data_IF_005227410704
#
_entry.id   IF_005227410704
#
_cell.length_a   1.000
_cell.length_b   1.000
_cell.length_c   1.000
_cell.angle_alpha   90.00
_cell.angle_beta   90.00
_cell.angle_gamma   90.00
#
_symmetry.space_group_name_H-M   'P 1'
#
loop_
_entity.id
_entity.type
_entity.pdbx_description
1 polymer ?
#
# COMPACT_ATOMS: atom_id res chain seq x y z
N UNK A 1 45.85 6.19 45.54
CA UNK A 1 44.44 6.96 45.26
C UNK A 1 44.66 8.32 44.76
N UNK A 2 44.57 8.35 43.72
CA UNK A 2 44.73 9.88 42.92
C UNK A 2 43.40 9.95 42.21
N UNK A 3 41.95 10.60 43.28
CA UNK A 3 41.19 10.79 42.72
C UNK A 3 40.98 11.91 41.33
N UNK A 4 40.56 11.60 39.78
CA UNK A 4 40.63 12.26 39.11
C UNK A 4 39.20 13.03 39.01
N UNK A 5 39.16 14.45 39.81
CA UNK A 5 38.52 15.25 39.70
C UNK A 5 38.04 15.77 37.99
N UNK A 6 36.64 15.14 37.57
CA UNK A 6 35.40 15.76 36.50
C UNK A 6 35.55 17.13 37.57
N UNK A 7 36.08 18.03 36.00
CA UNK A 7 35.87 19.75 36.23
C UNK A 7 34.29 19.61 35.76
N UNK A 8 33.25 19.81 36.43
CA UNK A 8 31.73 20.66 35.60
C UNK A 8 32.13 21.65 35.35
N UNK A 9 32.57 21.60 33.86
CA UNK A 9 32.27 22.74 33.05
C UNK A 9 30.87 23.05 33.37
N UNK A 10 30.48 24.50 33.28
CA UNK A 10 29.16 24.82 33.55
C UNK A 10 28.50 24.54 32.10
N UNK A 11 27.64 24.09 31.90
CA UNK A 11 27.04 23.81 30.65
C UNK A 11 26.37 24.75 30.72
N UNK A 12 26.08 26.04 29.86
CA UNK A 12 24.84 26.81 29.63
C UNK A 12 24.39 26.14 28.86
N UNK A 13 23.27 25.97 28.71
CA UNK A 13 22.18 25.77 27.98
C UNK A 13 22.47 26.43 26.93
N UNK A 14 21.99 26.19 25.67
CA UNK A 14 21.97 27.12 23.98
C UNK A 14 20.61 28.05 24.86
N UNK A 15 20.64 29.49 24.00
CA UNK A 15 19.53 30.33 24.43
C UNK A 15 18.92 29.87 23.18
N UNK A 16 17.56 29.49 23.73
CA UNK A 16 16.91 29.79 22.42
C UNK A 16 15.86 30.77 23.43
N UNK A 17 14.75 31.37 22.40
CA UNK A 17 13.66 31.90 23.21
C UNK A 17 12.55 31.44 23.18
N UNK A 18 11.63 31.65 24.16
CA UNK A 18 10.28 30.91 24.34
C UNK A 18 9.66 30.12 22.67
N UNK A 19 9.59 31.23 22.25
CA UNK A 19 8.98 30.96 20.77
C UNK A 19 9.63 30.11 19.99
N UNK A 20 11.15 30.53 20.06
CA UNK A 20 11.92 29.34 19.29
C UNK A 20 11.66 27.86 19.53
N UNK A 21 11.75 27.84 21.02
CA UNK A 21 11.62 26.54 21.98
C UNK A 21 9.91 25.82 21.09
N UNK A 22 9.10 26.64 21.57
CA UNK A 22 7.74 26.49 21.02
C UNK A 22 7.75 26.11 19.31
N UNK A 23 8.01 26.46 18.38
CA UNK A 23 8.16 26.23 17.18
C UNK A 23 9.07 24.92 16.93
N UNK A 24 10.36 24.87 17.92
CA UNK A 24 10.71 23.51 17.81
C UNK A 24 10.13 22.45 17.87
N UNK A 25 9.55 22.54 18.90
CA UNK A 25 8.69 21.40 19.68
C UNK A 25 7.83 20.84 18.64
N UNK A 26 6.83 22.06 17.90
CA UNK A 26 5.42 22.41 17.00
C UNK A 26 6.39 21.11 16.03
N UNK A 27 7.58 21.61 15.29
CA UNK A 27 8.40 21.27 14.23
C UNK A 27 8.10 19.70 14.91
N UNK A 28 9.13 19.26 15.92
CA UNK A 28 9.16 17.48 15.77
C UNK A 28 8.40 16.91 16.29
N UNK A 29 7.10 17.48 16.92
CA UNK A 29 5.65 16.64 17.16
C UNK A 29 4.81 16.45 15.71
N UNK A 30 5.08 17.66 15.11
CA UNK A 30 4.57 17.03 13.37
C UNK A 30 5.45 16.32 12.77
N UNK A 31 6.40 16.12 12.87
CA UNK A 31 7.17 14.67 12.17
C UNK A 31 6.86 13.37 12.52
N UNK A 32 6.84 13.20 14.09
CA UNK A 32 6.37 12.28 14.42
C UNK A 32 4.72 11.81 14.55
N UNK A 33 3.72 12.86 14.50
CA UNK A 33 2.69 12.76 14.28
C UNK A 33 2.40 12.02 12.63
N UNK A 34 2.88 13.02 11.66
CA UNK A 34 3.26 11.89 9.97
C UNK A 34 3.68 10.67 9.95
N UNK A 35 5.11 10.28 11.08
CA UNK A 35 5.36 8.87 10.62
C UNK A 35 3.97 7.60 11.24
N UNK A 36 3.58 8.46 12.08
CA UNK A 36 2.31 7.71 13.30
C UNK A 36 1.24 7.42 12.22
N UNK A 37 0.71 8.80 11.59
CA UNK A 37 -0.59 8.85 10.95
C UNK A 37 -1.09 8.60 9.71
N UNK A 38 0.81 8.32 8.89
CA UNK A 38 0.64 8.07 7.61
C UNK A 38 -0.40 6.86 7.16
N UNK A 39 -0.40 5.61 7.77
CA UNK A 39 -1.60 4.66 7.54
C UNK A 39 -3.08 5.52 7.46
N UNK A 40 -3.20 6.62 8.64
CA UNK A 40 -4.85 6.96 8.36
C UNK A 40 -4.56 8.18 7.28
N UNK A 41 -4.01 8.64 7.13
CA UNK A 41 -3.54 9.31 6.08
C UNK A 41 -3.49 9.05 4.31
N UNK A 42 -3.36 7.98 4.59
CA UNK A 42 -3.03 6.79 2.90
C UNK A 42 -4.35 6.87 2.73
N UNK A 43 -5.06 5.72 4.01
CA UNK A 43 -6.19 5.80 3.91
C UNK A 43 -7.69 6.58 3.42
N UNK A 44 -7.58 7.75 3.92
CA UNK A 44 -8.29 9.01 3.95
C UNK A 44 -7.89 9.34 2.28
N UNK A 45 -6.99 9.39 1.84
CA UNK A 45 -6.47 10.05 0.45
C UNK A 45 -7.05 8.80 -0.08
N UNK A 46 -7.13 7.64 -0.49
CA UNK A 46 -7.36 6.74 -1.16
C UNK A 46 -9.42 6.97 -1.27
N UNK A 47 -9.72 7.05 0.42
CA UNK A 47 -11.12 7.70 0.08
C UNK A 47 -11.62 9.06 -0.22
N UNK A 48 -10.89 9.88 0.10
CA UNK A 48 -10.84 11.01 -0.73
C UNK A 48 -11.05 11.20 -2.29
N UNK A 49 -9.80 10.36 -2.94
CA UNK A 49 -10.34 9.66 -4.80
C UNK A 49 -11.24 9.27 -5.14
N UNK A 50 -12.22 8.23 -4.04
CA UNK A 50 -13.27 6.98 -4.07
C UNK A 50 -14.16 8.51 -4.11
N UNK A 51 -14.52 9.36 -3.67
CA UNK A 51 -15.51 10.42 -3.54
C UNK A 51 -15.40 11.52 -4.55
N UNK A 52 -14.31 11.75 -4.72
CA UNK A 52 -13.85 13.01 -5.64
C UNK A 52 -13.58 12.67 -7.01
N UNK A 53 -13.31 11.79 -7.41
CA UNK A 53 -12.22 10.80 -8.90
C UNK A 53 -13.41 10.32 -9.56
N UNK A 54 -14.08 9.09 -8.40
CA UNK A 54 -14.86 8.06 -8.66
C UNK A 54 -16.02 8.78 -9.17
N UNK A 55 -17.13 9.59 -8.03
CA UNK A 55 -17.93 10.36 -7.93
C UNK A 55 -19.08 9.28 -6.95
N UNK A 56 -18.32 8.26 -5.86
CA UNK A 56 -18.75 7.15 -5.72
C UNK A 56 -19.38 7.66 -4.18
N UNK A 57 -20.43 6.83 -3.58
CA UNK A 57 -21.12 7.53 -2.37
C UNK A 57 -20.11 5.76 -1.58
N UNK A 58 -20.26 5.55 -0.15
CA UNK A 58 -20.06 4.56 0.64
C UNK A 58 -20.80 3.02 0.39
N UNK A 59 -20.20 2.30 -0.06
CA UNK A 59 -20.75 0.87 0.08
C UNK A 59 -21.08 0.60 -2.15
N UNK A 60 -20.77 1.80 -2.42
CA UNK A 60 -20.46 1.45 -4.14
C UNK A 60 -19.24 0.56 -4.76
N UNK A 61 -19.47 0.33 -5.44
CA UNK A 61 -17.95 -0.62 -5.80
C UNK A 61 -17.21 0.00 -6.93
N UNK A 62 -16.28 0.06 -6.70
CA UNK A 62 -15.00 0.27 -7.88
C UNK A 62 -14.61 -1.05 -8.69
N UNK A 63 -14.76 -0.97 -9.53
CA UNK A 63 -13.67 -2.03 -10.20
C UNK A 63 -12.81 -1.78 -11.69
N UNK A 64 -11.48 -2.16 -12.21
CA UNK A 64 -11.03 -1.61 -13.01
C UNK A 64 -11.00 -2.51 -14.12
N UNK A 65 -12.16 -2.61 -15.20
CA UNK A 65 -12.34 -4.04 -16.09
C UNK A 65 -10.98 -4.35 -16.57
N UNK A 66 -9.70 -3.08 -16.97
CA UNK A 66 -8.50 -3.37 -17.61
C UNK A 66 -7.55 -3.68 -16.81
N UNK A 67 -6.02 -3.87 -16.53
CA UNK A 67 -5.10 -3.99 -15.72
C UNK A 67 -4.26 -2.36 -16.16
N UNK A 68 -4.63 -1.65 -14.42
CA UNK A 68 -4.32 -0.43 -14.24
C UNK A 68 -3.11 0.26 -15.25
N UNK A 69 -3.75 1.69 -15.34
CA UNK A 69 -2.49 2.70 -16.12
C UNK A 69 -1.82 3.37 -15.06
N UNK A 70 -0.98 4.23 -15.39
CA UNK A 70 -0.50 5.37 -14.67
C UNK A 70 -1.72 6.58 -14.30
N UNK A 71 -2.71 6.29 -14.48
CA UNK A 71 -3.89 7.25 -14.02
C UNK A 71 -4.22 6.88 -12.50
N UNK A 72 -4.18 5.02 -11.99
CA UNK A 72 -4.62 4.44 -11.05
C UNK A 72 -2.97 4.76 -10.00
N UNK A 73 -3.16 6.16 -9.25
CA UNK A 73 -1.72 6.67 -8.68
C UNK A 73 -2.43 6.59 -6.78
N UNK A 74 -2.22 5.34 -6.51
CA UNK A 74 -2.14 4.62 -5.21
C UNK A 74 -0.61 4.12 -4.96
N UNK A 75 -0.52 4.11 -3.73
CA UNK A 75 1.07 3.66 -3.37
C UNK A 75 1.07 1.86 -4.12
N UNK A 76 2.56 1.80 -4.60
CA UNK A 76 2.46 0.15 -5.18
C UNK A 76 1.50 -0.41 -6.01
N UNK A 77 0.48 0.46 -7.04
CA UNK A 77 -0.17 -0.59 -7.63
C UNK A 77 0.27 -1.66 -8.62
N UNK A 78 -0.60 -2.49 -8.61
CA UNK A 78 -0.77 -3.76 -9.71
C UNK A 78 -1.14 -3.41 -10.44
N UNK A 79 -0.60 -4.00 -11.94
CA UNK A 79 -0.80 -3.61 -13.38
C UNK A 79 -1.07 -5.04 -14.11
N UNK A 80 -1.29 -6.36 -13.60
CA UNK A 80 -1.51 -7.21 -13.95
C UNK A 80 -2.64 -8.32 -13.50
N UNK A 81 -3.66 -7.49 -12.47
CA UNK A 81 -4.65 -7.76 -11.75
C UNK A 81 -5.61 -6.78 -12.13
N UNK A 82 -7.16 -6.94 -11.99
CA UNK A 82 -8.42 -6.33 -11.97
C UNK A 82 -8.97 -6.17 -10.28
N UNK A 83 -8.47 -4.81 -10.03
CA UNK A 83 -8.75 -4.53 -8.64
C UNK A 83 -10.28 -4.10 -8.69
N UNK A 84 -11.10 -4.58 -6.99
CA UNK A 84 -12.17 -4.13 -6.72
C UNK A 84 -12.02 -3.08 -5.31
N UNK A 85 -12.47 -2.01 -5.19
CA UNK A 85 -12.35 -1.27 -4.24
C UNK A 85 -13.60 -1.14 -4.08
N UNK A 86 -14.11 -1.11 -2.27
CA UNK A 86 -15.11 -0.30 -1.94
C UNK A 86 -15.15 0.31 -0.46
N UNK A 87 -15.35 1.37 -0.39
CA UNK A 87 -15.28 2.08 1.27
C UNK A 87 -16.51 1.95 1.94
N UNK A 88 -16.60 1.44 3.25
CA UNK A 88 -17.46 1.59 3.98
C UNK A 88 -17.61 2.46 5.78
N UNK A 89 -18.83 2.88 6.27
CA UNK A 89 -18.90 3.39 7.27
C UNK A 89 -19.87 3.19 8.19
N UNK A 90 -18.71 2.47 9.26
CA UNK A 90 -19.34 1.36 10.18
C UNK A 90 -20.65 2.59 11.96
N UNK A 91 -20.31 4.17 11.25
CA UNK A 91 -20.60 4.46 12.24
C UNK A 91 -22.85 4.17 12.46
N UNK A 92 -23.46 3.95 11.66
CA UNK A 92 -24.46 4.00 11.86
C UNK A 92 -24.82 2.62 11.52
N UNK A 93 -24.03 1.56 12.22
CA UNK A 93 -24.75 -0.29 12.61
C UNK A 93 -23.15 -0.85 10.96
N UNK A 94 -23.83 -2.01 11.45
CA UNK A 94 -23.28 -3.20 10.90
C UNK A 94 -23.10 -2.74 9.07
N UNK A 95 -22.42 -3.52 8.30
CA UNK A 95 -22.94 -3.23 7.00
C UNK A 95 -22.98 -5.34 6.66
N UNK A 96 -23.16 -5.51 5.70
CA UNK A 96 -22.56 -6.85 4.88
C UNK A 96 -22.44 -6.34 3.90
N UNK A 97 -21.24 -7.78 3.50
CA UNK A 97 -20.17 -7.48 2.04
C UNK A 97 -21.27 -9.16 1.23
N UNK A 98 -21.81 -8.82 0.64
CA UNK A 98 -22.37 -10.53 -0.15
C UNK A 98 -21.01 -11.36 -0.84
N UNK A 99 -20.02 -11.72 -0.43
CA UNK A 99 -19.56 -12.44 -1.93
C UNK A 99 -20.21 -13.23 -2.59
N UNK A 100 -20.50 -13.42 -3.87
CA UNK A 100 -20.85 -15.18 -4.80
C UNK A 100 -19.50 -15.95 -4.40
N UNK A 101 -19.63 -17.19 -4.59
CA UNK A 101 -18.85 -18.38 -5.20
C UNK A 101 -18.21 -17.86 -6.55
N UNK A 102 -16.73 -18.51 -6.14
CA UNK A 102 -15.45 -17.96 -7.03
C UNK A 102 -15.26 -19.33 -8.00
N UNK A 103 -16.69 -19.78 -8.80
CA UNK A 103 -16.73 -20.46 -9.89
C UNK A 103 -15.66 -20.35 -11.22
N UNK A 104 -16.30 -19.29 -12.25
CA UNK A 104 -15.95 -19.17 -13.20
C UNK A 104 -14.57 -18.03 -12.95
N UNK A 105 -14.20 -17.23 -11.34
CA UNK A 105 -13.27 -16.58 -12.02
C UNK A 105 -12.63 -16.87 -10.34
N UNK A 106 -11.31 -16.40 -9.61
CA UNK A 106 -10.73 -16.32 -8.48
C UNK A 106 -10.92 -15.02 -8.39
N UNK A 107 -11.48 -14.96 -6.78
CA UNK A 107 -10.91 -13.73 -5.83
C UNK A 107 -9.88 -13.79 -4.63
N UNK A 108 -8.78 -13.12 -4.48
CA UNK A 108 -7.91 -12.49 -3.07
C UNK A 108 -8.43 -11.23 -3.09
N UNK A 109 -8.15 -11.27 -1.37
CA UNK A 109 -7.57 -9.96 -0.95
C UNK A 109 -8.24 -9.68 0.31
N UNK A 110 -8.03 -8.80 0.58
CA UNK A 110 -8.51 -8.62 2.11
C UNK A 110 -9.97 -7.53 2.76
N UNK A 111 -10.80 -7.59 3.76
CA UNK A 111 -11.41 -6.26 4.07
C UNK A 111 -10.45 -5.61 4.84
N UNK A 112 -10.61 -4.52 5.17
CA UNK A 112 -8.81 -3.29 5.85
C UNK A 112 -9.64 -2.61 6.62
N UNK A 113 -9.18 -2.46 7.79
CA UNK A 113 -9.60 -1.18 8.47
C UNK A 113 -8.82 0.12 7.94
N UNK A 114 -9.59 1.38 8.56
CA UNK A 114 -8.73 2.28 8.71
C UNK A 114 -7.17 2.76 8.98
N UNK A 115 -6.54 1.61 9.66
CA UNK A 115 -5.14 1.63 10.09
C UNK A 115 -4.80 0.60 8.80
N UNK A 116 -5.15 0.17 7.88
CA UNK A 116 -4.44 -0.25 7.06
C UNK A 116 -4.35 -2.27 7.16
N UNK A 117 -5.05 -2.43 8.29
CA UNK A 117 -4.64 -3.88 8.75
C UNK A 117 -5.80 -4.90 8.27
N UNK A 118 -5.71 -6.18 7.58
CA UNK A 118 -6.56 -7.04 7.29
C UNK A 118 -7.17 -7.57 8.46
N UNK A 119 -8.51 -7.07 8.45
CA UNK A 119 -9.49 -7.53 9.11
C UNK A 119 -9.94 -9.39 9.09
N UNK A 120 -10.66 -9.45 7.84
CA UNK A 120 -10.60 -10.96 7.04
C UNK A 120 -9.80 -10.95 5.88
N UNK A 121 -9.36 -12.21 5.03
CA UNK A 121 -9.52 -12.33 3.98
C UNK A 121 -10.61 -13.12 3.50
N UNK A 122 -10.68 -12.79 1.90
CA UNK A 122 -12.43 -12.71 1.21
C UNK A 122 -11.38 -13.52 -0.28
N UNK A 123 -12.27 -14.57 -0.48
CA UNK A 123 -12.79 -15.45 -1.54
C UNK A 123 -11.66 -16.78 -1.42
N UNK A 124 -10.96 -17.57 -2.36
CA UNK A 124 -10.18 -19.08 -2.56
C UNK A 124 -9.42 -18.93 -1.44
N UNK A 125 -8.61 -18.12 -0.83
CA UNK A 125 -8.03 -18.24 0.48
C UNK A 125 -8.57 -17.57 1.19
N UNK A 126 -9.63 -17.14 1.36
CA UNK A 126 -10.55 -16.25 2.70
C UNK A 126 -11.38 -17.23 3.75
N UNK A 127 -12.20 -16.40 4.36
CA UNK A 127 -12.58 -17.11 5.20
C UNK A 127 -13.94 -17.82 4.75
N UNK A 128 -13.99 -17.50 3.41
CA UNK A 128 -15.50 -18.21 2.78
C UNK A 128 -14.93 -19.56 1.69
N UNK A 129 -13.14 -19.54 1.67
CA UNK A 129 -12.92 -20.68 0.95
C UNK A 129 -13.40 -20.48 -0.46
N UNK A 130 -13.78 -19.61 -1.25
CA UNK A 130 -14.14 -19.57 -2.43
C UNK A 130 -15.73 -19.99 -2.41
N UNK A 131 -15.99 -20.68 -1.42
CA UNK A 131 -17.56 -20.64 -1.55
C UNK A 131 -18.62 -19.96 -1.28
N UNK A 132 -18.05 -18.37 -1.32
CA UNK A 132 -19.16 -17.34 -1.55
C UNK A 132 -19.20 -16.98 0.09
N UNK A 133 -19.92 -15.77 0.97
CA UNK A 133 -20.08 -15.55 2.29
C UNK A 133 -20.65 -14.85 1.95
N UNK A 134 -21.42 -14.26 3.64
CA UNK A 134 -22.21 -12.81 3.92
C UNK A 134 -20.79 -12.31 4.62
N UNK A 135 -20.78 -11.54 4.59
CA UNK A 135 -19.11 -11.25 6.00
C UNK A 135 -20.32 -9.47 6.54
N UNK A 136 -20.57 -9.63 7.83
CA UNK A 136 -21.02 -9.13 8.70
C UNK A 136 -20.12 -7.69 9.47
N UNK A 137 -19.58 -6.75 8.64
CA UNK A 137 -18.42 -6.41 9.33
C UNK A 137 -19.61 -5.26 10.42
N UNK A 138 -18.80 -5.38 11.74
CA UNK A 138 -19.44 -5.45 12.70
C UNK A 138 -18.61 -3.89 13.43
N UNK A 139 -19.00 -2.77 14.10
CA UNK A 139 -18.91 -1.35 14.30
C UNK A 139 -18.14 -2.02 15.72
N UNK A 140 -16.78 -0.92 16.20
CA UNK A 140 -16.01 -1.10 17.03
C UNK A 140 -16.83 -1.06 18.80
N UNK A 141 -17.68 -0.68 18.57
CA UNK A 141 -18.52 -0.18 19.97
C UNK A 141 -19.77 -1.30 20.43
N UNK A 142 -19.78 -1.82 18.89
CA UNK A 142 -20.59 -2.80 19.26
C UNK A 142 -20.43 -4.55 19.90
N UNK A 143 -21.20 -4.76 20.12
CA UNK A 143 -20.95 -6.20 21.03
C UNK A 143 -22.14 -7.08 21.01
N UNK A 144 -22.87 -6.88 20.11
CA UNK A 144 -24.24 -8.35 20.02
C UNK A 144 -23.63 -9.13 18.79
N UNK A 145 -23.73 -10.48 19.20
CA UNK A 145 -23.62 -11.33 18.59
C UNK A 145 -24.45 -11.42 16.95
N UNK A 146 -24.13 -11.74 16.35
CA UNK A 146 -24.95 -11.90 14.60
C UNK A 146 -25.88 -13.01 14.64
N UNK A 147 -26.96 -12.80 14.25
CA UNK A 147 -27.57 -14.48 13.18
C UNK A 147 -26.92 -15.32 12.83
N UNK A 148 -27.06 -16.67 12.91
CA UNK A 148 -26.56 -17.41 12.19
C UNK A 148 -26.78 -17.01 10.61
N UNK A 149 -25.23 -17.38 9.93
CA UNK A 149 -25.55 -17.18 8.47
C UNK A 149 -24.27 -16.14 7.70
N UNK A 150 -24.03 -15.42 8.68
CA UNK A 150 -22.93 -14.56 8.63
C UNK A 150 -21.38 -15.36 9.01
N UNK A 151 -20.52 -14.29 8.33
CA UNK A 151 -18.87 -14.47 8.74
C UNK A 151 -18.62 -13.01 9.53
N UNK A 152 -18.21 -13.19 10.99
CA UNK A 152 -18.54 -12.09 11.85
C UNK A 152 -17.46 -11.64 11.50
N UNK A 153 -17.32 -10.04 11.38
CA UNK A 153 -16.07 -9.40 11.16
C UNK A 153 -15.97 -8.08 12.43
N UNK A 154 -15.49 -8.25 13.34
CA UNK A 154 -15.35 -7.08 14.40
C UNK A 154 -14.30 -6.46 13.58
N UNK A 155 -14.93 -4.95 13.34
CA UNK A 155 -13.75 -4.04 13.15
C UNK A 155 -13.48 -2.86 13.91
N UNK A 156 -11.73 -2.96 13.90
CA UNK A 156 -11.23 -2.04 15.07
C UNK A 156 -11.09 -0.36 14.71
N UNK A 157 -11.85 -0.08 13.70
CA UNK A 157 -12.46 1.30 13.30
C UNK A 157 -14.09 1.60 12.92
N UNK A 158 -14.35 2.69 12.46
CA UNK A 158 -15.57 2.90 11.86
C UNK A 158 -15.33 2.79 10.32
N UNK A 159 -14.25 3.49 9.75
CA UNK A 159 -14.07 3.31 8.39
C UNK A 159 -13.32 1.78 7.92
N UNK A 160 -13.76 1.40 6.65
CA UNK A 160 -13.27 0.45 6.16
C UNK A 160 -13.23 0.28 4.80
N UNK A 161 -12.11 -0.52 3.58
CA UNK A 161 -12.41 -0.73 2.70
C UNK A 161 -11.56 -1.88 2.49
N UNK A 162 -11.98 -2.23 0.71
CA UNK A 162 -11.76 -3.60 0.18
C UNK A 162 -10.70 -3.64 -0.78
N UNK A 163 -9.90 -3.95 -0.45
CA UNK A 163 -8.45 -4.56 -1.04
C UNK A 163 -8.63 -5.75 -1.83
N UNK A 164 -8.99 -5.96 -3.00
CA UNK A 164 -9.81 -7.16 -3.28
C UNK A 164 -9.57 -7.04 -4.81
N UNK A 165 -8.93 -8.09 -5.80
CA UNK A 165 -8.71 -8.60 -6.97
C UNK A 165 -9.73 -9.66 -7.46
N UNK A 166 -9.70 -9.52 -8.80
CA UNK A 166 -10.76 -10.80 -9.49
C UNK A 166 -9.41 -11.40 -10.37
N UNK A 167 -9.37 -12.59 -10.57
CA UNK A 167 -8.59 -12.93 -11.76
C UNK A 167 -9.14 -13.52 -12.54
N UNK A 168 -8.81 -13.68 -13.71
CA UNK A 168 -9.76 -14.66 -14.64
C UNK A 168 -9.25 -15.74 -14.97
N UNK A 169 -9.66 -17.34 -14.99
CA UNK A 169 -8.59 -18.49 -15.36
C UNK A 169 -7.87 -18.58 -16.25
N UNK A 170 -7.83 -17.51 -17.27
CA UNK A 170 -6.68 -17.48 -18.15
C UNK A 170 -7.09 -15.97 -18.53
N UNK A 171 -5.96 -15.95 -19.37
CA UNK A 171 -6.33 -14.20 -20.07
C UNK A 171 -6.32 -13.98 -21.52
N UNK A 172 -7.56 -15.46 -21.96
CA UNK A 172 -8.36 -15.24 -22.75
C UNK A 172 -9.39 -13.72 -22.78
N UNK A 173 -10.17 -13.22 -23.66
CA UNK A 173 -11.35 -12.45 -23.00
C UNK A 173 -12.86 -12.58 -22.90
N UNK A 174 -12.81 -13.76 -23.10
CA UNK A 174 -13.93 -14.49 -22.80
C UNK A 174 -14.10 -14.96 -21.10
N UNK A 175 -12.61 -15.32 -20.39
CA UNK A 175 -13.11 -15.67 -18.96
C UNK A 175 -12.22 -14.33 -18.28
N UNK A 176 -11.63 -13.63 -18.60
CA UNK A 176 -12.13 -12.13 -18.00
C UNK A 176 -13.31 -11.34 -18.12
N UNK A 177 -14.39 -11.35 -19.03
CA UNK A 177 -15.54 -11.17 -19.13
C UNK A 177 -16.38 -11.81 -17.92
N UNK A 178 -16.07 -13.04 -17.99
CA UNK A 178 -17.20 -13.75 -16.80
C UNK A 178 -16.60 -13.59 -15.81
N UNK A 179 -14.62 -12.89 -15.32
CA UNK A 179 -14.38 -12.33 -14.18
C UNK A 179 -15.25 -10.27 -13.80
N UNK A 180 -15.27 -10.23 -15.43
CA UNK A 180 -16.26 -9.10 -14.77
C UNK A 180 -17.49 -8.92 -14.23
N UNK A 181 -18.13 -10.00 -14.99
CA UNK A 181 -19.40 -10.34 -14.44
C UNK A 181 -19.31 -10.99 -13.27
N UNK A 182 -18.28 -11.62 -12.96
CA UNK A 182 -18.37 -11.76 -11.19
C UNK A 182 -18.86 -11.01 -9.85
N UNK A 183 -17.96 -9.69 -10.43
CA UNK A 183 -17.77 -8.66 -9.87
C UNK A 183 -19.21 -7.64 -9.83
N UNK A 184 -19.90 -7.92 -10.47
CA UNK A 184 -21.12 -6.92 -11.26
C UNK A 184 -22.26 -7.56 -9.77
N UNK A 185 -21.94 -9.23 -9.32
CA UNK A 185 -22.47 -9.85 -8.15
C UNK A 185 -22.77 -9.10 -6.85
N UNK A 186 -21.40 -8.88 -6.55
CA UNK A 186 -20.65 -8.86 -5.36
C UNK A 186 -21.94 -7.61 -4.77
N UNK A 187 -22.31 -7.22 -3.42
CA UNK A 187 -22.75 -6.58 -2.77
C UNK A 187 -22.46 -5.83 -1.61
N UNK A 188 -22.86 -4.64 -1.47
CA UNK A 188 -22.65 -3.94 -0.10
C UNK A 188 -23.58 -2.96 0.36
N UNK A 189 -23.89 -3.75 1.73
CA UNK A 189 -25.33 -3.11 2.15
C UNK A 189 -25.36 -2.81 3.71
N UNK A 190 -25.91 -1.96 4.12
CA UNK A 190 -26.34 -2.24 5.55
C UNK A 190 -27.30 -3.03 6.12
N UNK A 191 -27.58 -3.61 6.99
CA UNK A 191 -28.07 -4.99 7.49
C UNK A 191 -29.19 -4.87 7.47
N UNK A 192 -29.80 -3.58 7.73
CA UNK A 192 -31.20 -3.19 7.41
C UNK A 192 -31.66 -3.19 6.52
N UNK A 193 -31.06 -3.39 5.52
CA UNK A 193 -31.48 -3.30 3.73
C UNK A 193 -31.50 -4.41 3.67
N UNK A 194 -33.04 -5.37 2.63
CA UNK A 194 -32.58 -6.43 2.56
C UNK A 194 -32.04 -6.24 0.91
N UNK A 195 -31.58 -7.54 0.59
CA UNK A 195 -30.98 -7.44 -0.86
C UNK A 195 -31.59 -7.06 -1.98
N UNK A 196 -33.13 -6.86 -1.79
CA UNK A 196 -33.89 -6.46 -2.80
C UNK A 196 -34.11 -4.83 -2.91
N UNK A 197 -33.23 -4.03 -2.08
CA UNK A 197 -33.30 -2.55 -2.46
C UNK A 197 -32.41 -1.78 -2.07
N UNK A 198 -31.26 -2.24 -2.05
CA UNK A 198 -29.74 -1.32 -2.52
C UNK A 198 -29.48 -2.02 -3.51
N UNK A 199 -28.85 -1.61 -4.28
CA UNK A 199 -27.92 -2.13 -5.10
C UNK A 199 -26.90 -1.22 -5.24
N UNK A 200 -25.41 -1.44 -4.52
CA UNK A 200 -24.08 -0.98 -4.80
C UNK A 200 -23.86 -0.15 -6.31
N UNK A 201 -23.73 0.90 -6.43
CA UNK A 201 -23.47 1.48 -7.68
C UNK A 201 -22.11 0.91 -8.32
N UNK A 202 -22.05 0.12 -9.92
CA UNK A 202 -20.77 -0.27 -10.05
C UNK A 202 -20.40 0.75 -11.01
N UNK A 203 -18.67 1.06 -10.40
CA UNK A 203 -18.28 2.20 -10.86
C UNK A 203 -17.08 1.46 -12.12
N UNK A 204 -16.66 1.64 -12.92
CA UNK A 204 -15.69 1.14 -13.72
C UNK A 204 -14.66 1.98 -14.10
N UNK A 205 -13.67 2.05 -13.23
CA UNK A 205 -12.42 3.26 -13.42
C UNK A 205 -11.23 2.63 -14.47
N UNK A 206 -11.37 1.62 -15.18
CA UNK A 206 -10.28 1.86 -16.26
C UNK A 206 -10.71 2.86 -17.15
N UNK A 207 -8.73 3.11 -17.12
CA UNK A 207 -8.94 4.53 -18.24
C UNK A 207 -8.99 5.72 -17.68
N UNK A 208 -9.75 6.06 -16.61
CA UNK A 208 -10.03 6.54 -15.50
C UNK A 208 -8.99 7.54 -14.59
N UNK A 209 -8.83 8.68 -14.04
CA UNK A 209 -7.53 9.28 -13.07
C UNK A 209 -8.47 8.80 -11.63
N UNK A 210 -7.30 7.87 -10.86
CA UNK A 210 -7.59 8.52 -9.32
C UNK A 210 -6.78 8.67 -8.62
N UNK A 211 -6.86 9.51 -8.08
CA UNK A 211 -5.76 10.58 -7.13
C UNK A 211 -5.34 10.24 -5.51
N UNK A 212 -4.62 8.84 -5.00
CA UNK A 212 -5.01 8.50 -3.69
C UNK A 212 -3.96 8.65 -3.25
N UNK A 213 -2.71 9.19 -4.01
CA UNK A 213 -1.72 9.27 -3.33
C UNK A 213 -1.50 10.30 -1.81
N UNK A 214 -0.90 9.91 -0.49
CA UNK A 214 -0.93 10.63 0.15
C UNK A 214 -0.66 11.98 0.11
N UNK A 215 -1.23 13.35 0.52
CA UNK A 215 -0.98 15.04 0.25
C UNK A 215 1.05 14.70 1.60
N UNK A 216 1.93 14.97 0.90
CA UNK A 216 3.11 15.62 1.06
C UNK A 216 3.54 16.65 1.60
N UNK A 217 2.11 17.68 1.76
CA UNK A 217 2.40 19.07 1.96
C UNK A 217 1.37 19.49 3.65
N UNK A 218 1.05 20.70 3.93
CA UNK A 218 0.59 20.46 5.11
C UNK A 218 -0.75 20.65 5.42
N UNK A 219 -1.50 20.27 3.97
CA UNK A 219 -2.36 19.45 4.32
C UNK A 219 -2.57 17.85 4.62
N UNK A 220 -1.51 17.16 4.69
CA UNK A 220 -1.60 16.17 5.42
C UNK A 220 -2.26 16.08 7.05
N UNK A 221 -1.84 16.95 7.21
CA UNK A 221 -2.37 16.98 9.10
C UNK A 221 -3.65 17.53 8.95
N UNK A 222 -4.38 17.90 8.83
CA UNK A 222 -5.79 18.15 8.02
C UNK A 222 -6.77 16.57 7.97
N UNK A 223 -5.76 16.05 6.53
CA UNK A 223 -6.67 14.50 6.81
C UNK A 223 -6.27 13.71 7.96
N UNK A 224 -5.08 13.83 8.71
CA UNK A 224 -4.82 13.03 9.73
C UNK A 224 -6.24 14.01 10.80
N UNK A 225 -6.30 14.73 11.25
CA UNK A 225 -7.23 15.65 11.88
C UNK A 225 -8.71 15.18 11.72
N UNK A 226 -8.97 15.15 10.82
CA UNK A 226 -10.15 14.52 9.37
C UNK A 226 -10.24 12.82 10.63
N UNK A 227 -9.18 11.94 10.25
CA UNK A 227 -9.34 10.61 10.69
C UNK A 227 -9.22 10.62 12.12
N UNK A 228 -8.49 11.05 13.13
CA UNK A 228 -8.44 11.11 13.99
C UNK A 228 -9.74 11.57 14.88
N UNK A 229 -10.79 12.23 14.23
CA UNK A 229 -11.71 12.54 14.91
C UNK A 229 -13.31 11.39 14.64
N UNK A 230 -12.75 10.63 13.75
CA UNK A 230 -13.62 9.89 13.22
C UNK A 230 -13.23 8.72 13.27
N UNK A 231 -12.42 8.27 13.67
CA UNK A 231 -12.11 6.68 14.61
C UNK A 231 -11.66 6.50 15.76
N UNK A 232 -12.14 5.57 16.81
CA UNK A 232 -11.75 5.14 18.11
C UNK A 232 -10.31 5.80 18.58
N UNK A 233 -9.97 5.53 19.55
CA UNK A 233 -8.66 6.17 20.31
C UNK A 233 -8.25 5.16 20.81
N UNK A 234 -7.45 4.30 20.59
CA UNK A 234 -6.80 2.99 20.94
C UNK A 234 -5.88 3.29 21.81
N UNK A 235 -5.40 2.04 23.17
CA UNK A 235 -4.94 2.03 24.53
C UNK A 235 -3.69 2.63 23.79
N UNK A 236 -2.79 2.29 23.14
CA UNK A 236 -1.54 2.03 22.28
C UNK A 236 -1.13 3.34 22.01
N UNK A 237 -2.12 4.32 21.17
CA UNK A 237 -2.20 5.51 21.07
C UNK A 237 -2.52 6.84 22.00
N UNK A 238 -2.63 6.69 23.30
CA UNK A 238 -3.12 7.52 23.84
C UNK A 238 -1.90 8.66 24.16
N UNK A 239 -0.59 8.21 24.21
CA UNK A 239 0.62 9.32 24.45
C UNK A 239 0.69 10.35 23.26
N UNK A 240 -0.02 9.52 21.57
CA UNK A 240 0.48 10.01 20.74
C UNK A 240 -0.53 11.15 20.70
N UNK A 241 -1.85 11.01 21.33
CA UNK A 241 -3.08 11.82 21.71
C UNK A 241 -2.64 13.15 22.26
N UNK A 242 -1.52 12.95 23.18
CA UNK A 242 -1.17 14.10 23.63
C UNK A 242 -0.30 15.05 23.17
N UNK A 243 0.71 14.56 22.47
CA UNK A 243 1.27 15.23 21.33
C UNK A 243 0.06 15.42 19.80
N UNK A 244 -0.62 14.85 19.42
CA UNK A 244 -1.64 15.83 18.08
C UNK A 244 -2.31 16.90 18.93
N UNK A 245 -2.65 16.49 20.10
CA UNK A 245 -3.40 17.55 21.11
C UNK A 245 -2.81 19.02 20.63
N UNK A 246 -1.30 19.30 20.96
CA UNK A 246 -0.27 20.16 20.53
C UNK A 246 -0.52 20.75 19.46
N UNK A 247 -0.58 19.95 18.87
CA UNK A 247 -0.72 20.09 17.18
C UNK A 247 -2.46 20.67 16.75
N UNK A 248 -3.17 20.57 17.87
CA UNK A 248 -4.54 21.56 17.77
C UNK A 248 -5.44 20.65 17.07
N UNK A 249 -4.76 19.07 16.78
CA UNK A 249 -5.73 17.94 16.27
C UNK A 249 -6.03 17.23 17.50
N UNK A 250 -7.58 16.21 17.44
CA UNK A 250 -8.27 15.70 18.31
C UNK A 250 -8.95 15.53 18.49
N UNK A 251 -10.27 14.64 19.27
CA UNK A 251 -11.54 14.43 19.06
C UNK A 251 -11.92 15.75 19.42
N UNK A 252 -13.27 16.15 19.19
CA UNK A 252 -14.01 17.33 19.42
C UNK A 252 -13.38 18.92 19.11
N UNK A 253 -12.21 18.85 18.61
CA UNK A 253 -11.51 20.03 18.41
C UNK A 253 -11.86 20.27 17.08
N UNK A 254 -11.80 21.46 16.70
CA UNK A 254 -11.65 21.89 14.78
C UNK A 254 -10.13 22.34 14.56
N UNK A 255 -10.00 21.62 13.63
CA UNK A 255 -8.72 21.88 12.97
C UNK A 255 -8.64 23.62 12.26
N UNK A 256 -7.70 24.28 13.06
CA UNK A 256 -7.62 25.67 12.60
C UNK A 256 -6.46 26.13 12.65
N UNK A 257 -4.91 25.48 12.46
CA UNK A 257 -4.05 26.18 12.40
C UNK A 257 -3.62 27.37 11.82
N UNK A 258 -2.79 28.66 12.58
CA UNK A 258 -2.39 29.78 11.68
C UNK A 258 -1.48 29.55 10.78
N UNK A 259 -1.25 30.62 10.13
CA UNK A 259 -0.50 30.76 9.15
C UNK A 259 1.24 30.31 9.44
N UNK A 260 1.68 30.66 10.46
CA UNK A 260 3.14 30.26 11.32
C UNK A 260 3.21 28.54 11.13
N UNK A 261 1.64 28.51 12.14
CA UNK A 261 1.56 27.08 12.45
C UNK A 261 1.86 26.00 10.69
N UNK A 262 0.92 25.95 9.88
CA UNK A 262 1.20 25.96 8.42
C UNK A 262 2.32 25.71 8.20
N UNK A 263 3.28 26.87 8.39
CA UNK A 263 4.41 26.66 7.72
C UNK A 263 5.18 26.11 8.37
N UNK A 264 5.16 25.94 9.69
CA UNK A 264 5.81 24.66 10.50
C UNK A 264 5.64 23.11 9.62
N UNK A 265 4.24 23.33 9.97
CA UNK A 265 3.35 21.97 9.39
C UNK A 265 4.41 21.35 7.76
N UNK A 266 4.22 22.51 7.13
CA UNK A 266 4.64 22.20 5.37
C UNK A 266 6.25 21.75 5.69
N UNK A 267 7.34 22.09 7.00
CA UNK A 267 8.34 21.39 6.74
C UNK A 267 8.65 20.45 7.67
N UNK A 268 7.83 20.21 8.20
CA UNK A 268 7.84 18.87 9.12
C UNK A 268 7.59 17.77 8.43
N UNK A 269 6.39 17.94 7.45
CA UNK A 269 6.01 17.06 6.79
C UNK A 269 6.53 16.40 5.12
N UNK A 270 7.78 17.78 4.86
CA UNK A 270 8.76 17.19 4.02
C UNK A 270 9.78 16.64 4.48
N UNK A 271 10.30 16.56 5.62
CA UNK A 271 11.22 16.11 6.58
C UNK A 271 10.57 14.61 6.88
N UNK A 272 9.38 14.55 6.63
CA UNK A 272 9.35 13.08 7.54
C UNK A 272 8.45 12.70 6.53
N UNK A 273 8.71 12.87 4.53
CA UNK A 273 8.12 12.39 3.36
C UNK A 273 9.51 11.98 3.18
N UNK A 274 10.77 12.59 3.29
CA UNK A 274 11.94 12.19 2.96
C UNK A 274 12.62 11.23 3.65
N UNK A 275 12.25 11.38 5.23
CA UNK A 275 12.42 10.32 6.23
C UNK A 275 11.99 8.62 5.24
N UNK A 276 10.52 8.92 4.92
CA UNK A 276 9.87 7.69 5.18
C UNK A 276 10.55 7.00 3.38
N UNK A 277 10.53 8.19 2.47
CA UNK A 277 11.39 7.37 1.02
C UNK A 277 12.89 6.91 1.65
N UNK A 278 13.73 7.27 2.27
CA UNK A 278 14.46 6.77 2.58
C UNK A 278 14.11 5.33 3.60
N UNK A 279 13.65 5.11 4.49
CA UNK A 279 12.85 4.60 5.20
C UNK A 279 12.44 3.13 4.14
N UNK A 280 11.60 3.61 2.76
CA UNK A 280 11.26 2.58 2.12
C UNK A 280 12.17 1.82 1.43
N UNK A 281 13.15 3.08 1.02
CA UNK A 281 14.31 2.17 0.20
C UNK A 281 15.44 1.12 0.83
N UNK A 282 15.70 1.60 2.41
CA UNK A 282 16.16 0.63 2.64
C UNK A 282 15.36 -0.75 3.57
N UNK A 283 14.18 -0.48 3.55
CA UNK A 283 13.38 -1.55 4.52
C UNK A 283 13.55 -2.90 4.32
N UNK A 284 13.09 -3.19 4.83
CA UNK A 284 13.27 -5.45 5.23
C UNK A 284 14.71 -5.73 5.08
N UNK A 285 14.81 -6.85 4.50
CA UNK A 285 16.51 -7.76 4.34
C UNK A 285 16.07 -7.70 3.14
N UNK A 286 17.88 -8.19 2.38
CA UNK A 286 17.88 -9.04 1.17
C UNK A 286 17.47 -10.46 0.94
N UNK A 287 16.67 -10.33 -0.02
CA UNK A 287 16.05 -12.03 -0.06
C UNK A 287 17.17 -12.51 -1.21
N UNK A 288 18.05 -12.85 -1.73
CA UNK A 288 18.98 -13.76 -2.35
C UNK A 288 20.27 -12.98 -2.26
N UNK A 289 21.39 -13.76 -1.60
CA UNK A 289 22.47 -13.78 -1.25
C UNK A 289 23.35 -13.09 -2.22
N UNK A 290 23.93 -11.84 -2.24
CA UNK A 290 24.62 -10.38 -2.85
C UNK A 290 23.69 -10.08 -4.06
N UNK A 291 22.69 -9.88 -3.93
CA UNK A 291 21.77 -9.42 -4.94
C UNK A 291 21.09 -8.00 -4.64
N UNK A 292 21.02 -7.54 -5.12
CA UNK A 292 19.84 -5.78 -5.03
C UNK A 292 18.43 -6.21 -4.24
N UNK A 293 18.21 -7.44 -4.46
CA UNK A 293 16.56 -7.37 -4.00
C UNK A 293 16.32 -7.79 -3.00
N UNK A 294 15.23 -6.84 -2.25
CA UNK A 294 15.14 -6.86 -0.98
C UNK A 294 13.39 -6.93 -0.97
N UNK A 295 13.04 -8.24 0.35
CA UNK A 295 11.42 -8.18 0.83
C UNK A 295 10.69 -6.86 1.47
N UNK A 296 9.87 -6.13 1.05
CA UNK A 296 9.95 -4.58 1.55
C UNK A 296 9.77 -4.73 3.13
N UNK A 297 9.86 -5.92 4.33
CA UNK A 297 9.39 -5.60 5.66
C UNK A 297 10.14 -6.46 6.10
N UNK A 298 10.60 -5.84 7.22
CA UNK A 298 11.77 -6.69 8.78
C UNK A 298 10.79 -7.79 8.99
N UNK A 299 12.04 -8.43 9.15
CA UNK A 299 11.57 -10.06 9.91
C UNK A 299 10.73 -10.04 11.24
N UNK A 300 10.70 -8.68 11.99
CA UNK A 300 9.86 -8.39 13.73
C UNK A 300 8.62 -7.83 12.81
N UNK A 301 8.37 -7.52 11.55
CA UNK A 301 6.80 -7.14 11.23
C UNK A 301 6.61 -8.47 10.80
N UNK A 302 7.16 -8.84 10.20
CA UNK A 302 6.52 -10.62 9.75
C UNK A 302 6.15 -11.09 11.14
N UNK A 303 6.78 -11.51 12.39
CA UNK A 303 6.41 -12.02 13.21
C UNK A 303 5.39 -11.14 13.76
N UNK A 304 4.67 -10.22 13.95
CA UNK A 304 3.47 -9.42 14.08
C UNK A 304 2.54 -9.96 13.64
N UNK A 305 2.47 -10.88 12.04
CA UNK A 305 1.38 -11.08 11.10
C UNK A 305 1.06 -10.12 10.32
N UNK A 306 2.05 -9.03 10.37
CA UNK A 306 2.15 -7.32 9.57
C UNK A 306 1.39 -6.33 10.42
N UNK A 307 0.87 -6.39 11.45
CA UNK A 307 0.50 -5.89 12.51
C UNK A 307 0.85 -4.82 12.76
N UNK A 308 2.36 -4.65 12.76
CA UNK A 308 3.23 -3.95 13.56
C UNK A 308 3.16 -3.97 15.15
N UNK A 309 2.32 -4.85 16.22
CA UNK A 309 2.50 -4.32 16.97
C UNK A 309 3.12 -5.48 17.78
N UNK A 310 4.54 -5.36 18.08
CA UNK A 310 5.20 -6.17 19.15
C UNK A 310 4.66 -5.98 20.32
N UNK A 311 4.87 -7.23 21.16
CA UNK A 311 4.75 -7.35 22.59
C UNK A 311 5.15 -6.29 23.20
N UNK A 312 6.19 -5.60 23.30
CA UNK A 312 6.71 -4.08 23.64
C UNK A 312 6.75 -3.22 23.24
N UNK A 313 6.37 -2.99 21.95
CA UNK A 313 6.08 -1.68 21.24
C UNK A 313 5.76 -1.55 20.10
N UNK A 314 5.22 -0.83 19.40
CA UNK A 314 4.74 -0.61 18.00
C UNK A 314 5.98 -0.21 17.12
N UNK A 315 5.95 -1.13 15.85
CA UNK A 315 7.06 -0.77 14.99
C UNK A 315 6.48 0.39 14.39
N UNK A 316 6.72 1.78 14.71
CA UNK A 316 6.76 2.91 14.62
C UNK A 316 7.16 3.11 13.23
N UNK A 317 8.44 2.88 12.81
CA UNK A 317 9.46 3.17 11.47
C UNK A 317 8.92 2.52 10.60
N UNK A 318 8.70 1.17 10.58
CA UNK A 318 8.69 0.40 9.57
C UNK A 318 6.68 0.04 9.18
N UNK A 319 6.44 1.03 9.77
CA UNK A 319 5.00 1.04 9.70
C UNK A 319 4.72 2.27 9.03
N UNK A 320 5.25 3.05 9.61
CA UNK A 320 5.61 4.08 8.28
C UNK A 320 6.09 4.30 6.99
N UNK A 321 7.32 3.77 6.95
CA UNK A 321 8.01 3.19 5.30
C UNK A 321 7.07 2.39 4.48
N UNK A 322 6.19 1.13 5.28
CA UNK A 322 4.99 0.35 4.67
C UNK A 322 3.98 1.06 4.42
N UNK A 323 3.81 2.01 5.07
CA UNK A 323 2.33 2.64 4.40
C UNK A 323 2.87 4.11 4.01
N UNK A 324 3.75 3.99 3.58
CA UNK A 324 4.34 5.22 2.37
C UNK A 324 4.37 4.36 1.26
N UNK A 325 5.12 3.41 1.11
CA UNK A 325 5.16 2.50 -0.44
C UNK A 325 4.14 1.79 -0.05
N UNK A 326 3.44 1.50 0.43
CA UNK A 326 1.83 0.48 -0.28
C UNK A 326 0.79 0.77 0.82
N UNK A 327 -0.23 -0.01 0.47
CA UNK A 327 -1.69 0.01 1.08
C UNK A 327 -2.13 -1.28 1.27
N UNK A 328 -2.80 -1.25 2.38
CA UNK A 328 -3.21 -2.87 3.16
C UNK A 328 -2.11 -3.66 3.03
N UNK A 329 -2.30 -4.62 4.14
CA UNK A 329 -1.53 -5.65 4.32
C UNK A 329 -1.64 -6.73 4.34
N UNK A 330 -1.99 -7.56 3.48
CA UNK A 330 -1.94 -8.78 3.89
C UNK A 330 -1.41 -9.61 4.88
N UNK A 331 -2.47 -10.80 5.65
CA UNK A 331 -1.91 -12.15 6.70
C UNK A 331 -0.28 -12.39 6.03
N UNK A 332 0.30 -12.39 7.25
CA UNK A 332 1.81 -13.64 6.87
C UNK A 332 1.08 -15.17 7.31
N UNK A 333 1.45 -15.93 6.79
CA UNK A 333 2.46 -15.81 5.46
C UNK A 333 2.14 -15.47 4.20
N UNK A 334 2.49 -14.77 3.28
CA UNK A 334 1.74 -14.10 2.22
C UNK A 334 2.07 -15.55 0.85
N UNK A 335 0.79 -15.57 0.30
CA UNK A 335 0.78 -16.70 -0.86
C UNK A 335 1.59 -16.30 -1.93
N UNK A 336 1.62 -14.90 -2.16
CA UNK A 336 2.93 -14.36 -3.41
C UNK A 336 4.14 -13.68 -2.92
N UNK A 337 5.18 -14.04 -3.26
CA UNK A 337 6.54 -13.42 -3.36
C UNK A 337 6.19 -12.15 -3.92
N UNK A 338 6.80 -10.93 -3.35
CA UNK A 338 7.17 -9.23 -4.05
C UNK A 338 8.47 -9.43 -3.16
N UNK A 339 9.33 -8.91 -4.49
CA UNK A 339 10.79 -8.45 -3.87
C UNK A 339 11.14 -7.29 -4.84
N UNK A 340 11.83 -5.99 -3.88
CA UNK A 340 11.88 -4.75 -4.97
C UNK A 340 13.70 -4.10 -4.88
N UNK A 341 13.94 -3.24 -5.50
CA UNK A 341 15.08 -2.87 -5.73
C UNK A 341 15.05 -1.46 -6.38
N UNK A 342 15.81 -0.36 -6.06
CA UNK A 342 16.23 0.80 -5.85
C UNK A 342 17.92 0.99 -6.90
N UNK A 343 18.75 -0.30 -6.77
CA UNK A 343 19.91 -0.18 -7.36
C UNK A 343 19.79 -0.73 -8.20
N UNK A 344 20.65 -0.48 -8.90
CA UNK A 344 21.65 -1.23 -10.15
C UNK A 344 22.71 -2.56 -9.70
N UNK A 345 23.35 -3.07 -10.64
CA UNK A 345 24.04 -4.36 -10.28
C UNK A 345 25.54 -3.47 -8.97
N UNK A 346 25.76 -2.44 -9.50
CA UNK A 346 27.01 -2.04 -8.93
C UNK A 346 26.24 -0.80 -7.52
N UNK A 347 25.05 -0.81 -7.36
CA UNK A 347 24.65 -0.45 -6.22
C UNK A 347 23.82 1.17 -6.07
N UNK A 348 24.28 1.68 -7.36
CA UNK A 348 23.81 2.73 -7.40
C UNK A 348 22.40 3.03 -8.01
N UNK A 349 21.96 4.19 -7.54
CA UNK A 349 20.07 4.00 -7.66
C UNK A 349 19.39 4.78 -8.70
N UNK A 350 18.52 3.79 -9.52
CA UNK A 350 18.01 3.71 -10.93
C UNK A 350 17.66 4.92 -10.84
N UNK A 351 18.04 5.85 -12.18
CA UNK A 351 18.26 7.17 -12.65
C UNK A 351 17.12 7.09 -13.77
N UNK A 352 16.21 7.23 -13.82
CA UNK A 352 15.30 7.57 -14.89
C UNK A 352 15.60 7.99 -16.27
N UNK A 353 16.26 8.96 -16.32
CA UNK A 353 16.80 9.22 -17.58
C UNK A 353 17.93 8.35 -18.47
N UNK A 354 18.66 7.40 -17.88
CA UNK A 354 19.69 6.20 -18.33
C UNK A 354 18.81 4.74 -19.01
N UNK A 355 19.28 4.10 -19.72
CA UNK A 355 18.97 2.57 -19.60
C UNK A 355 19.15 2.18 -18.61
N UNK A 356 18.56 0.78 -18.35
CA UNK A 356 18.75 -0.15 -17.77
C UNK A 356 18.37 -1.46 -18.18
N UNK A 357 18.87 -2.52 -18.04
CA UNK A 357 18.38 -4.09 -18.47
C UNK A 357 18.34 -4.91 -17.46
N UNK A 358 16.99 -5.52 -17.04
CA UNK A 358 17.02 -6.68 -16.23
C UNK A 358 16.74 -8.11 -17.14
N UNK A 359 17.65 -8.81 -16.59
CA UNK A 359 17.48 -10.69 -17.67
C UNK A 359 17.23 -11.27 -16.28
N UNK A 360 16.02 -11.61 -16.73
CA UNK A 360 14.96 -12.97 -15.23
C UNK A 360 15.44 -13.81 -16.16
N UNK A 361 16.07 -14.79 -15.52
CA UNK A 361 16.34 -16.40 -16.18
C UNK A 361 15.14 -17.00 -15.95
N UNK A 362 15.30 -18.22 -17.20
CA UNK A 362 14.28 -19.16 -17.46
C UNK A 362 14.21 -19.40 -16.30
N UNK A 363 13.01 -20.78 -16.55
CA UNK A 363 12.29 -21.62 -16.14
C UNK A 363 12.09 -20.92 -14.67
N UNK A 364 11.33 -19.13 -14.41
CA UNK A 364 10.93 -18.89 -13.46
C UNK A 364 10.51 -19.72 -12.42
N UNK A 365 10.55 -20.22 -10.85
CA UNK A 365 9.62 -21.14 -10.43
C UNK A 365 8.79 -20.40 -9.82
N UNK A 366 7.63 -20.30 -10.66
CA UNK A 366 6.26 -20.13 -9.93
C UNK A 366 4.64 -20.58 -10.84
N UNK A 367 3.70 -21.06 -9.96
CA UNK A 367 2.85 -21.59 -10.67
C UNK A 367 1.84 -20.94 -10.70
N UNK A 368 1.78 -20.13 -11.11
CA UNK A 368 0.72 -18.86 -11.72
C UNK A 368 1.89 -18.26 -13.03
N UNK A 369 1.93 -16.52 -12.49
CA UNK A 369 2.92 -15.80 -13.63
C UNK A 369 4.00 -15.33 -12.65
N UNK A 370 4.76 -14.42 -13.12
CA UNK A 370 5.71 -13.51 -12.25
C UNK A 370 5.15 -11.97 -13.14
N UNK A 371 5.61 -10.97 -12.41
CA UNK A 371 5.82 -9.38 -13.12
C UNK A 371 6.97 -8.48 -13.17
N UNK A 372 6.98 -7.25 -13.72
CA UNK A 372 7.84 -6.67 -13.40
C UNK A 372 7.44 -5.64 -13.85
N UNK A 373 7.66 -4.21 -12.34
CA UNK A 373 6.85 -2.94 -12.40
C UNK A 373 7.49 -2.27 -12.12
N UNK A 374 7.74 -0.88 -12.81
CA UNK A 374 8.34 0.28 -12.47
C UNK A 374 7.73 1.63 -11.80
N UNK A 375 7.94 2.13 -10.47
CA UNK A 375 7.16 3.26 -9.77
C UNK A 375 8.47 4.12 -9.35
N UNK A 376 7.63 5.38 -9.23
CA UNK A 376 8.50 6.55 -8.87
C UNK A 376 8.66 6.26 -7.34
N UNK A 377 10.42 6.82 -7.32
CA UNK A 377 10.78 6.47 -5.86
C UNK A 377 10.54 7.74 -4.76
N UNK A 378 9.78 9.10 -5.15
CA UNK A 378 9.07 10.15 -4.20
C UNK A 378 7.62 9.71 -4.08
N UNK A 379 7.02 9.21 -4.99
CA UNK A 379 5.57 8.79 -4.75
C UNK A 379 5.37 7.58 -4.28
N UNK A 380 6.04 6.41 -4.80
CA UNK A 380 6.01 4.89 -4.36
C UNK A 380 4.75 4.60 -5.47
N UNK A 381 4.06 5.53 -6.38
CA UNK A 381 3.11 5.04 -7.19
C UNK A 381 3.51 4.77 -8.35
N UNK A 382 3.09 4.54 -9.00
CA UNK A 382 3.09 4.73 -11.27
C UNK A 382 4.07 5.85 -11.56
N UNK A 383 4.74 5.78 -12.31
CA UNK A 383 5.27 6.78 -12.97
C UNK A 383 4.53 7.90 -13.62
N UNK A 384 4.25 8.70 -13.79
CA UNK A 384 2.98 9.54 -14.11
C UNK A 384 3.59 9.73 -15.96
N UNK A 385 2.09 9.27 -16.58
CA UNK A 385 2.15 9.60 -17.73
C UNK A 385 3.50 8.77 -18.43
N UNK A 386 3.60 7.42 -17.61
CA UNK A 386 4.56 6.27 -18.31
C UNK A 386 3.25 5.75 -19.24
N UNK A 387 3.44 5.10 -20.66
CA UNK A 387 2.41 4.66 -21.79
C UNK A 387 2.86 3.39 -20.86
N UNK A 388 3.71 2.66 -20.56
CA UNK A 388 3.96 1.29 -19.74
C UNK A 388 5.04 1.11 -18.68
N UNK A 389 3.38 0.91 -17.49
CA UNK A 389 4.25 0.95 -16.00
C UNK A 389 4.51 -0.63 -15.48
N UNK A 390 4.84 -1.33 -16.37
CA UNK A 390 5.45 -3.03 -16.26
C UNK A 390 4.89 -3.92 -17.30
N UNK A 391 5.25 -4.90 -17.09
CA UNK A 391 5.10 -6.20 -18.22
C UNK A 391 4.71 -7.20 -16.98
N UNK A 392 4.24 -8.41 -17.16
CA UNK A 392 3.86 -9.78 -17.05
C UNK A 392 3.85 -10.95 -18.05
N UNK A 393 4.57 -12.11 -17.46
CA UNK A 393 4.90 -13.08 -18.29
C UNK A 393 4.16 -14.12 -19.11
N UNK A 394 2.39 -13.28 -18.79
CA UNK A 394 1.31 -13.93 -19.63
C UNK A 394 1.03 -12.86 -21.02
N UNK A 395 2.04 -11.79 -20.93
CA UNK A 395 1.68 -10.65 -22.18
C UNK A 395 2.27 -11.40 -23.36
N UNK A 396 1.00 -12.00 -24.27
CA UNK A 396 1.77 -12.46 -25.56
C UNK A 396 2.54 -11.71 -26.30
N UNK A 397 3.14 -10.45 -26.22
CA UNK A 397 4.09 -9.84 -27.29
C UNK A 397 5.07 -10.07 -26.45
N UNK A 398 5.92 -10.48 -25.44
CA UNK A 398 6.73 -10.44 -24.15
C UNK A 398 7.82 -11.70 -25.41
N UNK A 399 8.85 -10.88 -25.62
CA UNK A 399 10.11 -11.37 -26.49
C UNK A 399 10.88 -12.46 -25.74
N UNK A 400 11.18 -13.94 -25.58
CA UNK A 400 12.20 -14.57 -24.90
C UNK A 400 13.33 -14.86 -25.91
N UNK A 401 14.02 -14.58 -24.95
CA UNK A 401 15.55 -14.94 -25.53
C UNK A 401 16.20 -16.67 -25.88
N UNK A 402 16.95 -17.16 -26.73
CA UNK A 402 16.48 -18.17 -27.26
C UNK A 402 17.03 -19.40 -25.58
N UNK A 403 18.18 -18.90 -24.82
CA UNK A 403 17.96 -19.54 -23.11
C UNK A 403 16.49 -19.43 -22.32
N UNK A 404 15.13 -19.25 -22.87
CA UNK A 404 14.18 -19.06 -22.37
C UNK A 404 14.04 -17.61 -21.50
N UNK A 405 15.26 -16.94 -21.33
CA UNK A 405 14.79 -16.12 -20.35
C UNK A 405 14.43 -14.90 -21.03
N UNK A 406 14.04 -13.89 -19.99
CA UNK A 406 13.94 -12.13 -20.57
C UNK A 406 14.55 -11.34 -19.93
N UNK A 407 14.66 -10.10 -20.88
CA UNK A 407 15.20 -9.19 -20.82
C UNK A 407 14.32 -8.06 -21.10
N UNK A 408 14.16 -7.45 -19.93
CA UNK A 408 13.21 -6.33 -19.53
C UNK A 408 14.15 -4.79 -19.97
N UNK A 409 13.65 -3.63 -20.08
CA UNK A 409 14.45 -2.26 -20.77
C UNK A 409 13.93 -1.27 -19.87
N UNK A 410 14.39 -0.59 -19.19
CA UNK A 410 14.01 0.51 -18.64
C UNK A 410 14.40 1.60 -19.12
N UNK A 411 13.82 2.61 -19.86
CA UNK A 411 14.35 3.69 -20.44
C UNK A 411 13.39 4.97 -20.85
N UNK A 412 13.57 6.08 -20.98
CA UNK A 412 12.70 6.94 -21.50
C UNK A 412 11.82 6.94 -22.27
N UNK A 413 12.40 5.92 -23.52
CA UNK A 413 12.19 5.55 -24.89
C UNK A 413 12.70 3.98 -25.32
N UNK A 414 11.45 3.61 -25.60
CA UNK A 414 11.46 1.91 -26.29
C UNK A 414 13.25 2.06 -26.74
N UNK A 415 13.98 0.82 -26.28
CA UNK A 415 15.38 0.86 -26.95
C UNK A 415 14.87 0.30 -28.37
N UNK A 416 15.60 0.32 -29.71
CA UNK A 416 15.53 0.23 -30.76
C UNK A 416 15.90 -1.56 -30.70
N UNK A 417 14.70 -2.25 -30.99
CA UNK A 417 13.97 -3.53 -31.18
C UNK A 417 13.88 -4.35 -29.97
N UNK A 418 13.68 -3.48 -28.80
CA UNK A 418 13.18 -3.94 -27.95
C UNK A 418 11.85 -3.47 -27.24
N UNK A 419 11.34 -2.80 -27.89
CA UNK A 419 9.76 -1.75 -27.48
C UNK A 419 8.71 -2.80 -27.00
N UNK A 420 8.63 -4.26 -26.99
CA UNK A 420 8.15 -5.66 -26.33
C UNK A 420 7.86 -5.63 -25.13
N UNK A 421 9.82 -5.43 -24.49
CA UNK A 421 9.76 -5.96 -23.19
C UNK A 421 10.59 -4.70 -22.80
N UNK A 422 10.11 -3.25 -22.76
CA UNK A 422 10.10 -2.06 -22.80
C UNK A 422 9.64 -1.81 -21.62
N UNK A 423 10.05 -0.81 -20.33
CA UNK A 423 9.39 -0.50 -19.55
C UNK A 423 9.55 0.94 -19.44
N UNK A 424 8.74 2.08 -19.14
CA UNK A 424 9.10 3.47 -19.65
C UNK A 424 9.55 3.94 -18.27
N UNK A 425 10.53 4.93 -17.92
CA UNK A 425 11.21 5.77 -16.99
C UNK A 425 10.72 7.02 -17.53
N UNK A 426 11.14 7.65 -16.79
CA UNK A 426 11.17 9.83 -16.90
C UNK A 426 12.61 10.46 -16.33
N UNK A 427 13.07 10.87 -17.39
CA UNK A 427 14.02 11.69 -16.99
C UNK A 427 14.12 13.07 -15.52
N UNK A 428 14.75 12.74 -15.14
CA UNK A 428 14.94 13.69 -13.75
C UNK A 428 14.61 12.97 -12.61
N UNK A 429 13.82 12.07 -12.74
CA UNK A 429 13.29 11.23 -11.79
C UNK A 429 13.74 10.03 -11.45
N UNK A 430 13.90 9.28 -9.77
CA UNK A 430 14.64 8.11 -9.67
C UNK A 430 13.38 7.45 -9.64
N UNK A 431 13.47 6.14 -9.98
CA UNK A 431 12.67 5.01 -9.71
C UNK A 431 12.98 3.84 -9.22
N UNK A 432 12.07 2.67 -8.46
CA UNK A 432 12.29 1.45 -8.26
C UNK A 432 11.52 0.25 -8.79
N UNK A 433 12.36 -0.63 -8.79
CA UNK A 433 11.67 -2.09 -9.73
C UNK A 433 10.97 -2.70 -8.47
N UNK A 434 9.47 -3.51 -8.79
CA UNK A 434 9.18 -4.24 -8.02
C UNK A 434 8.47 -5.60 -8.89
N UNK A 435 9.40 -6.85 -8.98
CA UNK A 435 9.15 -8.22 -9.30
C UNK A 435 8.27 -8.99 -8.29
N UNK A 436 7.10 -9.32 -8.96
CA UNK A 436 5.96 -10.08 -8.34
C UNK A 436 6.37 -11.29 -8.75
N UNK A 437 5.94 -12.69 -8.07
CA UNK A 437 6.12 -13.98 -8.28
C UNK A 437 4.56 -14.34 -7.05
N UNK A 438 3.53 -14.87 -8.52
CA UNK A 438 2.19 -15.44 -7.81
C UNK A 438 2.47 -16.82 -7.72
N UNK A 439 2.27 -17.04 -6.80
CA UNK A 439 1.74 -18.56 -6.45
C UNK A 439 3.17 -19.46 -6.29
N UNK A 440 4.30 -18.47 -5.90
CA UNK A 440 5.76 -19.54 -5.98
C UNK A 440 5.85 -20.86 -5.17
N UNK A 441 6.65 -21.38 -6.17
CA UNK A 441 7.48 -22.77 -5.49
C UNK A 441 7.95 -22.46 -4.38
N UNK A 442 7.83 -23.31 -3.13
CA UNK A 442 7.97 -23.72 -2.00
C UNK A 442 9.71 -23.39 -1.43
N UNK A 443 10.06 -23.67 -2.46
CA UNK A 443 11.45 -23.63 -2.69
C UNK A 443 12.13 -22.44 -2.55
N UNK A 444 11.48 -21.42 -3.33
CA UNK A 444 11.61 -20.12 -3.48
C UNK A 444 11.14 -18.88 -1.95
N UNK A 445 9.87 -19.54 -1.69
CA UNK A 445 9.92 -18.96 0.11
C UNK A 445 10.59 -19.65 1.27
N UNK A 446 10.82 -21.11 0.99
CA UNK A 446 12.14 -20.99 1.98
C UNK A 446 13.69 -20.36 1.65
N UNK A 447 13.18 -19.93 0.52
CA UNK A 447 14.64 -19.09 0.16
C UNK A 447 16.41 -20.18 -0.30
N UNK A 448 15.42 -21.79 -0.32
CA UNK A 448 16.55 -22.92 -1.11
C UNK A 448 16.70 -22.87 -2.48
N UNK A 449 16.21 -22.20 -2.56
CA UNK A 449 15.84 -22.54 -4.67
C UNK A 449 17.41 -21.99 -4.98
N UNK A 450 18.46 -22.58 -5.61
CA UNK A 450 18.82 -22.08 -6.85
C UNK A 450 17.86 -21.09 -7.77
N UNK A 451 17.34 -20.97 -7.71
CA UNK A 451 17.04 -20.24 -9.12
C UNK A 451 16.69 -18.37 -8.04
N UNK A 452 17.53 -17.83 -8.55
CA UNK A 452 17.91 -16.18 -8.35
C UNK A 452 17.39 -15.19 -9.32
N UNK A 453 16.90 -14.26 -8.96
CA UNK A 453 17.01 -12.83 -9.63
C UNK A 453 17.86 -12.18 -9.47
N UNK A 454 18.29 -11.94 -11.30
CA UNK A 454 19.98 -10.80 -11.57
C UNK A 454 19.58 -9.68 -11.18
N UNK A 455 20.47 -9.02 -10.58
CA UNK A 455 20.47 -7.34 -10.74
C UNK A 455 20.01 -6.60 -11.73
N UNK A 456 19.96 -5.55 -12.14
CA UNK A 456 19.36 -4.03 -13.23
C UNK A 456 20.75 -3.99 -13.25
N UNK A 457 21.24 -3.87 -14.55
CA UNK A 457 22.27 -3.62 -15.43
C UNK A 457 22.37 -2.14 -15.58
N UNK A 458 23.39 -1.06 -15.80
CA UNK A 458 23.36 -0.18 -16.66
C UNK A 458 23.83 -0.57 -17.80
N UNK A 459 22.98 0.10 -19.12
CA UNK A 459 23.11 -0.68 -20.21
C UNK A 459 23.90 0.97 -20.94
N UNK A 460 25.39 1.10 -21.01
CA UNK A 460 25.92 2.01 -21.31
C UNK A 460 27.90 1.64 -21.03
#
# INVERSE_FOLDING_TARGET
MSMTTFSRGSQRASHFTPAEMQARMLHRRAVEAALWGMPLVNFDAMRQAYFRDAGAEYNDILYWSKPSDWKYQTATPNNSTNYIMFFVNLKDGPIVVDIPATKEASLLGSLVDSWNFALADVGDAGQDNGQGGRYLLIPPDHRAQPAPGYIAIHSTTYNVYSLLRVIPRTHNPLDLAKALDYVKKIQVHPLWQTESSHHSELIDMAGKRFEAIAPYDASFYASLARMVAEEPVKTRDITMMGELHSLGIGKGLTYRPDVRTLEIFERAIAEAHAYMVEGWRHAGFEWWPNRKWRFPVGEDVIKTGGTFIADERVLLDERAFNFFGAFGMSRYPQPNLYVMTFEDSRGELLNGGSTYRLRVPADVPTKQFWSVVAYDTETAAFIREAPVVGLDSYNPKLEHNPDGSVDFYFAPQPPRGHASNWISTMHGRQFFVVFRNYAPEKTVLERTSAWTLNDIELVG
#
